data_IF_276684656288
#
_entry.id   IF_276684656288
#
_cell.length_a   1.000
_cell.length_b   1.000
_cell.length_c   1.000
_cell.angle_alpha   90.00
_cell.angle_beta   90.00
_cell.angle_gamma   90.00
#
_symmetry.space_group_name_H-M   'P 1'
#
loop_
_entity.id
_entity.type
_entity.pdbx_description
1 polymer ?
#
# COMPACT_ATOMS: atom_id res chain seq x y z
N UNK A 1 -6.38 28.78 4.73
CA UNK A 1 -7.31 28.16 3.55
C UNK A 1 -6.60 26.74 3.56
N UNK A 2 -7.47 25.49 4.22
CA UNK A 2 -6.90 24.10 3.74
C UNK A 2 -7.58 23.46 2.17
N UNK A 3 -6.21 23.94 1.42
CA UNK A 3 -6.24 22.81 0.47
C UNK A 3 -6.89 21.83 0.45
N UNK A 4 -8.16 21.25 -0.22
CA UNK A 4 -9.42 20.79 0.18
C UNK A 4 -7.81 19.55 -1.26
N UNK A 5 -7.10 19.16 -0.31
CA UNK A 5 -6.56 17.75 -1.20
C UNK A 5 -7.76 16.62 -1.38
N UNK A 6 -7.46 16.55 -3.47
CA UNK A 6 -8.40 15.93 -4.10
C UNK A 6 -8.19 14.40 -3.68
N UNK A 7 -8.77 13.62 -3.06
CA UNK A 7 -8.78 11.82 -2.29
C UNK A 7 -7.72 11.56 -3.61
N UNK A 8 -8.05 11.56 -4.51
CA UNK A 8 -7.19 10.76 -5.74
C UNK A 8 -5.65 11.43 -5.81
N UNK A 9 -5.35 12.51 -5.56
CA UNK A 9 -4.19 12.88 -5.10
C UNK A 9 -3.27 12.73 -3.58
N UNK A 10 -4.81 12.31 -2.42
CA UNK A 10 -4.35 11.50 -1.28
C UNK A 10 -3.99 9.74 -1.55
N UNK A 11 -4.85 9.49 -2.38
CA UNK A 11 -4.21 8.37 -2.83
C UNK A 11 -2.76 7.80 -3.06
N UNK A 12 -2.46 8.96 -4.04
CA UNK A 12 -1.26 9.20 -4.97
C UNK A 12 0.01 9.40 -3.78
N UNK A 13 -0.22 10.51 -3.10
CA UNK A 13 0.28 10.97 -1.87
C UNK A 13 1.10 9.46 -1.36
N UNK A 14 0.08 9.11 -1.11
CA UNK A 14 0.71 7.63 0.10
C UNK A 14 1.21 6.54 -0.27
N UNK A 15 0.79 6.61 -1.76
CA UNK A 15 1.27 5.53 -2.78
C UNK A 15 3.09 5.83 -3.10
N UNK A 16 3.01 7.28 -3.32
CA UNK A 16 4.60 7.54 -3.47
C UNK A 16 5.20 7.48 -2.42
N UNK A 17 4.34 8.22 -0.61
CA UNK A 17 5.53 8.15 0.01
C UNK A 17 6.17 6.90 0.59
N UNK A 18 5.10 5.81 0.74
CA UNK A 18 5.53 4.25 0.66
C UNK A 18 6.49 3.62 -0.06
N UNK A 19 6.20 3.72 -1.50
CA UNK A 19 6.95 3.15 -2.34
C UNK A 19 8.57 4.12 -2.41
N UNK A 20 8.61 5.32 -2.23
CA UNK A 20 9.88 6.32 -1.73
C UNK A 20 10.40 5.79 -0.63
N UNK A 21 9.71 5.78 0.56
CA UNK A 21 10.17 5.12 1.64
C UNK A 21 10.87 4.04 1.95
N UNK A 22 10.33 2.22 1.16
CA UNK A 22 10.58 1.72 0.58
C UNK A 22 12.07 1.42 -0.20
N UNK A 23 12.25 2.03 -0.85
CA UNK A 23 12.96 2.18 -1.78
C UNK A 23 14.38 3.03 -1.31
N UNK A 24 14.07 4.29 -0.55
CA UNK A 24 15.17 4.70 0.36
C UNK A 24 15.65 4.14 1.29
N UNK A 25 14.70 2.70 1.91
CA UNK A 25 15.05 2.49 3.21
C UNK A 25 14.82 0.42 2.95
N UNK A 26 15.69 0.15 2.43
CA UNK A 26 15.48 -1.29 1.83
C UNK A 26 15.91 -2.05 3.12
N UNK A 27 16.95 -1.31 4.22
CA UNK A 27 16.88 -2.05 5.53
C UNK A 27 15.73 -2.11 6.27
N UNK A 28 14.62 -1.04 5.65
CA UNK A 28 13.63 -0.80 6.56
C UNK A 28 12.35 -2.88 6.67
N UNK A 29 12.74 -2.86 5.35
CA UNK A 29 12.31 -4.22 4.79
C UNK A 29 12.98 -5.33 5.34
N UNK A 30 13.67 -5.25 5.33
CA UNK A 30 14.66 -6.49 5.89
C UNK A 30 14.31 -6.45 7.26
N UNK A 31 14.19 -5.26 8.32
CA UNK A 31 13.59 -5.16 9.68
C UNK A 31 12.00 -5.71 9.75
N UNK A 32 11.61 -5.72 9.21
CA UNK A 32 10.54 -6.06 8.90
C UNK A 32 10.16 -7.60 8.86
N UNK A 33 10.72 -8.18 8.14
CA UNK A 33 10.98 -9.46 7.64
C UNK A 33 12.13 -10.65 9.05
N UNK A 34 12.68 -9.67 9.61
CA UNK A 34 13.64 -10.15 10.72
C UNK A 34 12.31 -10.23 12.09
N UNK A 35 11.90 -9.27 12.34
CA UNK A 35 10.72 -9.08 13.41
C UNK A 35 9.49 -10.35 12.67
N UNK A 36 9.05 -9.94 11.64
CA UNK A 36 8.38 -11.27 11.55
C UNK A 36 8.60 -12.95 11.66
N UNK A 37 10.19 -13.16 11.73
CA UNK A 37 10.57 -14.71 11.60
C UNK A 37 11.40 -14.71 13.14
N UNK A 38 11.63 -13.74 13.72
CA UNK A 38 11.92 -13.76 15.05
C UNK A 38 10.41 -14.05 16.02
N UNK A 39 9.03 -13.41 15.48
CA UNK A 39 8.40 -13.57 16.12
C UNK A 39 7.15 -14.61 16.12
N UNK A 40 6.86 -15.12 14.30
CA UNK A 40 6.67 -16.67 14.44
C UNK A 40 7.10 -17.81 15.03
N UNK A 41 8.31 -17.13 15.28
CA UNK A 41 9.35 -18.34 16.42
C UNK A 41 9.02 -18.25 17.88
N UNK A 42 8.06 -17.34 18.26
CA UNK A 42 7.70 -16.98 19.60
C UNK A 42 8.07 -16.40 20.67
N UNK A 43 8.95 -15.54 19.74
CA UNK A 43 9.79 -14.44 20.48
C UNK A 43 10.00 -12.93 21.42
N UNK A 44 8.53 -12.52 20.95
CA UNK A 44 8.54 -11.11 21.13
C UNK A 44 7.01 -10.73 21.29
N UNK A 45 6.88 -9.32 20.42
CA UNK A 45 5.68 -8.59 20.88
C UNK A 45 5.25 -7.80 19.88
N UNK A 46 3.89 -8.85 19.36
CA UNK A 46 3.55 -7.94 17.70
C UNK A 46 2.51 -6.47 17.63
N UNK A 47 2.31 -6.12 19.48
CA UNK A 47 1.60 -5.07 19.64
C UNK A 47 1.94 -3.55 18.94
N UNK A 48 3.01 -3.40 18.72
CA UNK A 48 3.35 -2.05 18.35
C UNK A 48 3.18 -2.28 16.37
N UNK A 49 3.57 -3.60 16.26
CA UNK A 49 3.27 -3.35 14.63
C UNK A 49 1.53 -3.70 14.52
N UNK A 50 0.86 -4.31 15.22
CA UNK A 50 -0.29 -4.09 14.94
C UNK A 50 -0.82 -3.10 15.26
N UNK A 51 -0.62 -2.18 16.24
CA UNK A 51 -1.03 -0.60 16.26
C UNK A 51 -0.42 0.15 15.14
N UNK A 52 0.45 -0.06 14.25
CA UNK A 52 1.04 1.00 13.48
C UNK A 52 -0.04 -0.03 11.97
N UNK A 53 -0.40 -1.11 12.09
CA UNK A 53 -0.67 -1.75 11.00
C UNK A 53 -2.56 -1.35 10.89
N UNK A 54 -3.32 -1.46 12.27
CA UNK A 54 -4.50 -1.00 12.50
C UNK A 54 -4.39 0.72 11.98
N UNK A 55 -3.75 1.32 12.60
CA UNK A 55 -3.65 2.81 11.82
C UNK A 55 -3.56 3.32 10.32
N UNK A 56 -2.71 2.66 9.72
CA UNK A 56 -2.57 2.72 8.60
C UNK A 56 -3.71 2.26 7.86
N UNK A 57 -3.84 1.48 7.80
CA UNK A 57 -5.33 0.53 7.12
C UNK A 57 -6.57 1.88 7.22
N UNK A 58 -6.95 2.06 8.45
CA UNK A 58 -7.69 3.20 8.68
C UNK A 58 -7.26 4.16 7.95
N UNK A 59 -6.25 4.74 7.55
CA UNK A 59 -5.87 5.91 6.98
C UNK A 59 -6.25 5.72 5.80
N UNK A 60 -6.13 4.58 5.18
CA UNK A 60 -6.15 4.12 3.71
C UNK A 60 -7.49 3.84 3.90
N UNK A 61 -8.25 3.11 4.27
CA UNK A 61 -9.79 3.39 4.16
C UNK A 61 -10.23 4.18 3.91
N UNK A 62 -10.30 4.99 4.88
CA UNK A 62 -10.46 6.83 4.94
C UNK A 62 -10.46 6.88 3.16
N UNK A 63 -9.20 7.33 2.92
CA UNK A 63 -9.13 7.44 1.51
C UNK A 63 -9.69 7.06 0.20
N UNK A 64 -9.94 5.72 0.46
CA UNK A 64 -10.52 4.66 -0.45
C UNK A 64 -12.12 5.32 -0.37
N UNK A 65 -12.58 5.33 0.85
CA UNK A 65 -14.11 5.59 1.13
C UNK A 65 -14.07 7.36 0.78
N UNK A 66 -13.22 8.03 0.81
CA UNK A 66 -13.45 9.62 0.00
C UNK A 66 -13.31 9.21 -1.55
N UNK A 67 -12.58 8.60 -1.57
CA UNK A 67 -12.38 8.12 -3.39
C UNK A 67 -14.05 7.31 -3.88
N UNK A 68 -14.86 7.19 -2.80
CA UNK A 68 -16.24 6.23 -3.19
C UNK A 68 -15.71 4.46 -4.06
N UNK A 69 -14.98 4.73 -3.33
CA UNK A 69 -14.26 2.72 -4.31
C UNK A 69 -15.32 1.84 -3.50
N UNK A 70 -16.24 0.78 -4.47
CA UNK A 70 -16.39 -0.08 -4.35
C UNK A 70 -15.59 -1.12 -2.69
N UNK A 71 -16.38 -1.36 -2.16
CA UNK A 71 -15.64 -1.89 -0.97
C UNK A 71 -14.34 -1.74 -0.22
N UNK A 72 -14.59 -0.58 0.11
CA UNK A 72 -13.02 0.20 0.72
C UNK A 72 -12.01 -0.54 1.36
N UNK A 73 -13.07 -1.36 2.41
CA UNK A 73 -12.61 -2.01 3.60
C UNK A 73 -12.02 -3.23 2.74
N UNK A 74 -12.15 -4.05 1.76
CA UNK A 74 -11.60 -5.05 1.15
C UNK A 74 -10.07 -4.63 0.55
N UNK A 75 -10.34 -3.34 -0.32
CA UNK A 75 -9.70 -2.95 -1.18
C UNK A 75 -8.17 -2.57 -0.30
N UNK A 76 -8.35 -1.76 0.80
CA UNK A 76 -7.56 -1.51 1.78
C UNK A 76 -6.75 -3.15 2.04
N UNK A 77 -7.24 -3.96 2.39
CA UNK A 77 -6.14 -5.35 2.60
C UNK A 77 -5.10 -5.65 1.64
N UNK A 78 -5.93 -5.30 -0.17
CA UNK A 78 -5.65 -5.58 -0.83
C UNK A 78 -4.23 -4.76 -1.95
N UNK A 79 -4.53 -3.53 -0.83
CA UNK A 79 -3.43 -2.36 -1.81
C UNK A 79 -2.47 -2.01 -0.41
N UNK A 80 -2.89 -2.76 0.57
CA UNK A 80 -1.58 -2.62 1.62
C UNK A 80 -0.27 -4.50 1.21
N UNK A 81 -1.47 -5.55 0.51
CA UNK A 81 -0.59 -6.64 0.21
C UNK A 81 -0.09 -6.40 -1.12
N UNK A 82 -0.66 -5.59 -2.21
CA UNK A 82 0.52 -4.70 -3.14
C UNK A 82 1.28 -4.23 -3.02
N UNK A 83 1.19 -3.34 -2.16
CA UNK A 83 2.86 -2.27 -1.17
C UNK A 83 3.41 -2.83 -0.54
N UNK A 84 2.98 -4.10 -0.16
CA UNK A 84 4.38 -4.69 1.04
C UNK A 84 5.15 -5.67 -0.50
N UNK A 85 4.26 -6.57 -0.98
CA UNK A 85 4.63 -7.39 -2.10
C UNK A 85 5.21 -6.65 -3.17
N UNK A 86 5.25 -5.15 -3.32
CA UNK A 86 6.23 -4.57 -4.75
C UNK A 86 7.24 -4.19 -3.61
N UNK A 87 7.27 -3.72 -2.50
CA UNK A 87 8.55 -3.72 -1.45
C UNK A 87 9.79 -4.71 -1.68
N UNK A 88 8.72 -6.36 -1.74
CA UNK A 88 9.68 -7.28 -1.58
C UNK A 88 10.36 -7.85 -2.70
N UNK A 89 9.54 -7.48 -3.71
CA UNK A 89 10.03 -7.43 -4.90
C UNK A 89 11.10 -6.70 -5.66
N UNK A 90 10.79 -5.46 -5.15
CA UNK A 90 12.29 -4.15 -5.26
C UNK A 90 13.01 -4.75 -4.31
N UNK A 91 13.09 -5.06 -3.39
CA UNK A 91 14.05 -5.38 -2.14
C UNK A 91 14.84 -6.58 -3.28
N UNK A 92 14.41 -7.71 -3.65
CA UNK A 92 15.54 -8.64 -4.18
C UNK A 92 15.49 -9.16 -5.98
N UNK A 93 14.89 -7.65 -6.44
CA UNK A 93 15.71 -7.45 -7.60
C UNK A 93 16.94 -7.02 -7.75
N UNK A 94 17.41 -6.71 -6.80
CA UNK A 94 19.60 -6.61 -7.35
C UNK A 94 19.70 -8.29 -7.56
N UNK A 95 18.46 -9.10 -7.40
CA UNK A 95 19.12 -10.37 -8.07
C UNK A 95 18.45 -10.67 -9.85
N UNK A 96 17.69 -10.00 -10.04
CA UNK A 96 16.67 -10.59 -11.00
C UNK A 96 16.70 -9.78 -12.38
N UNK A 97 17.09 -8.51 -12.52
CA UNK A 97 17.69 -7.30 -13.61
C UNK A 97 15.95 -6.92 -14.31
N UNK A 98 15.20 -7.02 -13.82
CA UNK A 98 13.71 -6.82 -14.58
C UNK A 98 12.63 -5.95 -13.93
N UNK A 99 12.78 -5.05 -12.68
CA UNK A 99 11.54 -4.16 -12.02
C UNK A 99 11.36 -3.24 -12.93
N UNK A 100 9.68 -3.09 -13.10
CA UNK A 100 8.92 -2.00 -14.01
C UNK A 100 9.44 -0.67 -13.29
N UNK A 101 9.41 0.02 -14.59
CA UNK A 101 9.54 1.53 -13.93
C UNK A 101 8.77 1.84 -12.60
N UNK A 102 9.33 2.49 -12.02
CA UNK A 102 8.81 2.87 -10.32
C UNK A 102 7.73 4.06 -10.37
N UNK A 103 7.66 4.83 -11.35
CA UNK A 103 6.81 5.73 -11.63
C UNK A 103 5.47 4.75 -12.20
N UNK A 104 5.74 4.24 -13.22
CA UNK A 104 4.57 2.89 -14.04
C UNK A 104 3.91 2.20 -12.85
N UNK A 105 4.66 2.30 -11.96
CA UNK A 105 4.02 0.74 -10.99
C UNK A 105 2.90 1.51 -10.05
N UNK A 106 3.56 3.10 -9.36
CA UNK A 106 2.45 3.90 -9.01
C UNK A 106 1.44 4.68 -9.74
N UNK A 107 1.62 4.88 -10.60
CA UNK A 107 0.40 5.07 -11.37
C UNK A 107 -0.82 3.99 -11.86
N UNK A 108 -0.08 2.52 -11.97
CA UNK A 108 -0.88 1.31 -11.92
C UNK A 108 -1.47 1.00 -10.51
N UNK A 109 -0.97 1.20 -8.92
CA UNK A 109 -1.50 0.90 -8.22
C UNK A 109 -2.48 1.99 -8.20
N UNK A 110 -2.32 3.12 -7.92
CA UNK A 110 -3.47 4.27 -8.25
C UNK A 110 -4.53 3.92 -9.17
N UNK A 111 -4.37 3.36 -9.99
CA UNK A 111 -5.23 2.65 -10.97
C UNK A 111 -6.53 2.49 -10.75
N UNK A 112 -5.54 0.85 -10.83
CA UNK A 112 -6.13 0.18 -9.85
C UNK A 112 -6.95 -0.33 -8.91
N UNK A 113 -6.60 0.59 -7.77
CA UNK A 113 -7.38 0.92 -6.31
C UNK A 113 -8.07 2.15 -6.46
N UNK A 114 -7.94 3.66 -7.10
CA UNK A 114 -8.83 4.22 -7.13
C UNK A 114 -9.92 4.47 -8.02
N UNK A 115 -10.13 3.40 -8.85
CA UNK A 115 -11.40 3.09 -9.92
C UNK A 115 -12.46 3.41 -8.71
N UNK A 116 -13.36 4.26 -8.78
CA UNK A 116 -14.82 3.86 -8.04
C UNK A 116 -15.61 2.92 -9.86
N UNK A 117 -16.38 1.72 -9.39
CA UNK A 117 -16.91 1.28 -10.04
C UNK A 117 -18.16 2.06 -10.47
N UNK A 118 -17.91 2.83 -11.97
CA UNK A 118 -19.02 3.16 -12.32
C UNK A 118 -19.91 2.00 -12.96
N UNK A 119 -21.29 2.09 -12.46
CA UNK A 119 -22.02 0.80 -12.86
C UNK A 119 -22.12 0.17 -13.87
N UNK A 120 -21.63 -0.98 -14.17
CA UNK A 120 -22.24 -2.26 -14.79
C UNK A 120 -23.42 -2.28 -14.72
N UNK A 121 -24.35 -1.45 -14.29
CA UNK A 121 -25.63 -1.71 -14.74
C UNK A 121 -26.86 -1.16 -15.73
N UNK A 122 -26.20 -1.30 -16.77
CA UNK A 122 -26.58 -1.17 -18.45
C UNK A 122 -25.79 -1.41 -19.36
N UNK A 123 -26.26 -2.93 -19.71
CA UNK A 123 -27.64 -3.33 -20.41
C UNK A 123 -28.01 -5.04 -20.12
N UNK A 124 -29.11 -5.24 -20.34
CA UNK A 124 -29.87 -6.45 -20.55
C UNK A 124 -30.51 -7.34 -19.99
#
# INVERSE_FOLDING_TARGET
MHEVENPEEKLRGVVDSTMEFFLKNPKVTRFFVEIYDREVGGRGDFSLLAEFFREYKKYLEDVLRELEVSRPEVKTYLLIACLDGLSLQFFLEDEFESFPDVESLKDEVVITFGETRSEEREEG
#
